data_IF_513816647392
#
_entry.id   IF_513816647392
#
_cell.length_a   1.000
_cell.length_b   1.000
_cell.length_c   1.000
_cell.angle_alpha   90.00
_cell.angle_beta   90.00
_cell.angle_gamma   90.00
#
_symmetry.space_group_name_H-M   'P 1'
#
loop_
_entity.id
_entity.type
_entity.pdbx_description
1 polymer ?
#
# COMPACT_ATOMS: atom_id res chain seq x y z
N UNK A 1 -30.59 11.63 -0.17
CA UNK A 1 -29.48 11.59 -0.62
C UNK A 1 -28.27 11.41 -0.12
N UNK A 2 -27.14 10.92 -0.54
CA UNK A 2 -25.77 10.38 0.00
C UNK A 2 -25.03 11.77 0.65
N UNK A 3 -25.01 12.43 1.45
CA UNK A 3 -23.80 13.15 2.07
C UNK A 3 -22.42 12.45 1.57
N UNK A 4 -21.26 13.70 0.64
CA UNK A 4 -20.12 13.25 0.67
C UNK A 4 -19.33 14.25 1.11
N UNK A 5 -18.34 13.43 2.06
CA UNK A 5 -17.27 14.40 2.51
C UNK A 5 -16.15 14.93 1.58
N UNK A 6 -15.23 15.69 1.55
CA UNK A 6 -14.09 16.14 0.85
C UNK A 6 -12.97 15.72 1.47
N UNK A 7 -12.01 15.11 0.90
CA UNK A 7 -10.82 14.90 1.86
C UNK A 7 -9.65 15.88 1.82
N UNK A 8 -8.66 16.66 2.45
CA UNK A 8 -8.17 17.65 2.81
C UNK A 8 -7.15 17.87 1.14
N UNK A 9 -6.94 18.56 0.67
CA UNK A 9 -6.50 19.36 -0.52
C UNK A 9 -4.71 18.33 -0.20
N UNK A 10 -4.58 17.73 -1.49
CA UNK A 10 -3.62 16.55 -1.46
C UNK A 10 -3.07 15.92 -2.51
N UNK A 11 -2.35 15.27 -2.99
CA UNK A 11 -2.05 14.11 -3.80
C UNK A 11 -2.34 12.87 -3.40
N UNK A 12 -3.15 12.20 -3.31
CA UNK A 12 -3.15 10.39 -2.65
C UNK A 12 -3.05 9.79 -3.78
N UNK A 13 -2.49 8.24 -3.13
CA UNK A 13 -2.21 7.06 -3.78
C UNK A 13 -3.13 6.08 -3.16
N UNK A 14 -4.27 5.71 -4.36
CA UNK A 14 -4.84 4.47 -3.65
C UNK A 14 -3.96 2.75 -3.81
N UNK A 15 -3.87 2.48 -2.70
CA UNK A 15 -3.31 1.04 -2.25
C UNK A 15 -4.19 0.13 -2.32
N UNK A 16 -5.62 0.61 -2.38
CA UNK A 16 -6.00 -1.16 -2.30
C UNK A 16 -6.84 -1.49 -1.26
N UNK A 17 -7.80 -2.75 -1.17
CA UNK A 17 -8.26 -3.54 0.04
C UNK A 17 -6.46 -3.99 0.68
N UNK A 18 -6.70 -3.53 2.50
CA UNK A 18 -5.20 -4.26 2.72
C UNK A 18 -6.23 -5.05 3.93
N UNK A 19 -6.16 -6.62 3.51
CA UNK A 19 -6.20 -7.35 3.98
C UNK A 19 -5.07 -8.25 5.23
N UNK A 20 -4.73 -8.73 6.06
CA UNK A 20 -4.06 -8.54 7.11
C UNK A 20 -3.54 -10.21 6.90
N UNK A 21 -3.86 -10.99 5.64
CA UNK A 21 -3.97 -12.66 5.23
C UNK A 21 -2.54 -12.61 4.86
N UNK A 22 -0.99 -13.24 5.27
CA UNK A 22 0.04 -12.77 4.30
C UNK A 22 -0.09 -13.10 2.58
N UNK A 23 -0.76 -13.85 2.34
CA UNK A 23 -1.12 -14.09 0.83
C UNK A 23 -1.95 -12.92 0.34
N UNK A 24 -2.91 -12.82 0.75
CA UNK A 24 -3.79 -11.66 0.45
C UNK A 24 -2.87 -10.20 0.32
N UNK A 25 -2.50 -9.77 1.30
CA UNK A 25 -1.21 -8.90 1.55
C UNK A 25 -0.63 -8.56 0.25
N UNK A 26 0.47 -10.25 0.49
CA UNK A 26 1.03 -9.58 -0.91
C UNK A 26 0.76 -9.77 -2.16
N UNK A 27 -0.24 -10.53 -2.61
CA UNK A 27 -1.03 -10.71 -4.41
C UNK A 27 -1.70 -9.26 -4.34
N UNK A 28 -2.54 -8.96 -3.20
CA UNK A 28 -3.51 -8.23 -3.15
C UNK A 28 -3.31 -6.48 -2.84
N UNK A 29 -2.74 -6.84 -2.08
CA UNK A 29 -2.32 -5.24 -1.28
C UNK A 29 -0.80 -4.78 -1.76
N UNK A 30 -0.10 -5.58 -1.59
CA UNK A 30 1.39 -5.01 -2.14
C UNK A 30 1.49 -5.01 -4.05
N UNK A 31 0.62 -5.67 -4.52
CA UNK A 31 0.85 -5.30 -6.18
C UNK A 31 0.29 -4.31 -6.90
N UNK A 32 0.10 -3.31 -6.05
CA UNK A 32 0.14 -1.87 -6.48
C UNK A 32 1.11 -1.51 -6.46
N UNK A 33 1.91 -1.31 -5.48
CA UNK A 33 2.86 -0.56 -4.98
C UNK A 33 4.61 -0.72 -5.93
N UNK A 34 4.42 -1.32 -6.93
CA UNK A 34 5.35 -1.16 -8.18
C UNK A 34 5.61 -0.20 -8.49
N UNK A 35 4.97 0.89 -8.15
CA UNK A 35 4.92 2.34 -8.80
C UNK A 35 6.34 3.24 -7.52
N UNK A 36 6.53 2.51 -6.36
CA UNK A 36 7.51 2.50 -5.66
C UNK A 36 9.35 2.44 -6.35
N UNK A 37 9.10 1.92 -7.60
CA UNK A 37 10.33 2.07 -8.25
C UNK A 37 10.50 3.46 -9.34
N UNK A 38 9.54 4.08 -9.46
CA UNK A 38 9.59 5.52 -9.38
C UNK A 38 9.07 6.66 -8.67
N UNK A 39 8.54 6.40 -7.78
CA UNK A 39 8.41 7.45 -6.47
C UNK A 39 8.58 7.17 -5.29
N UNK A 40 9.09 7.92 -4.68
CA UNK A 40 9.45 8.30 -3.33
C UNK A 40 7.85 7.98 -2.71
N UNK A 41 7.91 6.53 -2.46
CA UNK A 41 6.29 6.43 -0.87
C UNK A 41 6.33 7.27 -0.04
N UNK A 42 7.56 7.50 0.54
CA UNK A 42 7.42 7.97 2.13
C UNK A 42 7.01 9.39 1.63
N UNK A 43 6.77 10.28 0.41
CA UNK A 43 6.17 11.57 0.32
C UNK A 43 4.55 11.47 0.53
N UNK A 44 4.29 10.18 0.30
CA UNK A 44 2.87 10.41 -0.38
C UNK A 44 1.88 9.88 0.54
N UNK A 45 0.63 10.32 0.81
CA UNK A 45 -0.50 9.62 1.53
C UNK A 45 -1.29 8.06 0.59
N UNK A 46 -1.39 7.13 1.36
CA UNK A 46 -2.10 6.45 0.82
C UNK A 46 -3.03 5.85 1.01
N UNK A 47 -4.10 5.99 0.25
CA UNK A 47 -5.27 5.45 0.81
C UNK A 47 -5.82 3.78 1.07
N UNK A 48 -6.37 3.00 1.79
CA UNK A 48 -6.76 2.21 2.20
C UNK A 48 -7.99 2.01 2.34
N UNK A 49 -8.80 0.82 1.91
CA UNK A 49 -9.96 0.02 2.49
C UNK A 49 -9.54 -1.28 2.81
N UNK A 50 -10.37 -1.79 3.65
CA UNK A 50 -10.30 -2.95 4.69
C UNK A 50 -11.10 -2.89 6.22
N UNK A 51 -11.01 -4.10 5.95
CA UNK A 51 -11.38 -4.21 7.66
C UNK A 51 -10.37 -4.09 8.75
N UNK A 52 -10.06 -3.09 9.53
CA UNK A 52 -9.29 -2.87 10.53
C UNK A 52 -9.06 -1.32 10.73
N UNK A 53 -7.77 -0.83 11.26
CA UNK A 53 -7.32 0.85 11.26
C UNK A 53 -5.93 0.16 10.61
N UNK A 54 -5.46 1.52 10.46
CA UNK A 54 -3.59 1.94 9.80
C UNK A 54 -2.86 0.95 11.21
N UNK A 55 -3.39 1.08 12.65
CA UNK A 55 -2.80 0.99 13.72
C UNK A 55 -2.73 -0.80 13.65
N UNK A 56 -4.03 -1.18 13.67
CA UNK A 56 -4.27 -2.67 13.75
C UNK A 56 -3.67 -3.57 12.29
N UNK A 57 -3.60 -3.16 11.35
CA UNK A 57 -3.10 -3.29 9.94
C UNK A 57 -1.12 -3.69 10.40
N UNK A 58 -0.45 -2.69 11.13
CA UNK A 58 0.74 -2.49 11.45
C UNK A 58 0.81 -3.42 12.22
N UNK A 59 -0.34 -3.57 13.57
CA UNK A 59 0.60 -5.16 14.14
C UNK A 59 1.29 -6.29 14.23
N UNK A 60 0.63 -6.41 12.76
CA UNK A 60 1.23 -7.61 11.67
C UNK A 60 2.34 -7.48 11.89
N UNK A 61 3.58 -8.11 12.03
CA UNK A 61 5.23 -7.96 11.40
C UNK A 61 5.49 -7.78 10.03
N UNK A 62 5.07 -8.64 9.89
CA UNK A 62 5.37 -8.85 8.15
C UNK A 62 4.56 -7.90 7.15
N UNK A 63 3.57 -7.11 7.99
CA UNK A 63 3.13 -6.01 7.36
C UNK A 63 3.63 -4.66 7.12
N UNK A 64 4.13 -4.52 8.62
CA UNK A 64 4.80 -3.41 9.18
C UNK A 64 6.07 -4.00 8.48
N UNK A 65 7.11 -4.52 8.48
CA UNK A 65 8.27 -4.94 8.26
C UNK A 65 8.30 -4.54 6.86
N UNK A 66 7.41 -5.07 6.04
CA UNK A 66 7.14 -4.70 4.39
C UNK A 66 6.98 -3.54 4.27
N UNK A 67 5.61 -2.45 4.81
CA UNK A 67 5.86 -1.70 4.18
C UNK A 67 6.50 -0.29 4.52
N UNK A 68 7.45 -0.66 6.01
CA UNK A 68 8.74 0.37 6.19
C UNK A 68 9.73 -0.12 5.58
N UNK A 69 9.77 -1.19 5.01
CA UNK A 69 11.34 -1.48 3.79
C UNK A 69 10.91 -0.27 2.34
N UNK A 70 9.66 -0.13 2.38
CA UNK A 70 9.35 0.42 1.03
C UNK A 70 9.33 2.27 1.64
N UNK A 71 9.16 2.64 2.80
CA UNK A 71 9.15 4.13 3.50
C UNK A 71 7.91 4.69 3.52
N UNK A 72 6.89 3.25 4.17
CA UNK A 72 5.49 3.58 4.10
C UNK A 72 5.29 2.95 5.69
N UNK A 73 5.05 4.10 6.44
CA UNK A 73 4.82 4.03 7.92
C UNK A 73 3.13 4.19 8.34
N UNK A 74 2.64 4.87 9.32
CA UNK A 74 1.69 4.89 9.79
C UNK A 74 1.26 6.00 9.51
N UNK A 75 2.01 7.22 9.35
CA UNK A 75 1.48 8.20 8.64
C UNK A 75 1.37 8.81 6.89
N UNK A 76 1.79 7.59 6.63
CA UNK A 76 1.61 7.56 4.87
C UNK A 76 -0.17 7.00 5.37
N UNK A 77 -0.64 6.40 6.00
CA UNK A 77 -1.57 5.32 5.89
C UNK A 77 -2.76 6.44 5.96
N UNK A 78 -4.05 6.09 5.25
CA UNK A 78 -5.10 7.10 5.50
C UNK A 78 -6.67 6.34 5.36
N UNK A 79 -7.44 5.90 5.79
CA UNK A 79 -8.87 5.48 5.67
C UNK A 79 -9.72 6.32 6.08
N UNK A 80 -10.80 6.30 5.00
CA UNK A 80 -12.04 7.01 5.07
C UNK A 80 -13.21 6.35 5.62
N UNK A 81 -13.48 7.14 6.63
CA UNK A 81 -15.31 6.35 7.57
C UNK A 81 -16.30 6.46 6.63
N UNK A 82 -16.65 7.43 5.67
CA UNK A 82 -17.64 7.85 5.16
C UNK A 82 -17.18 8.05 3.36
N UNK A 83 -18.23 7.98 2.70
CA UNK A 83 -18.51 8.10 1.14
C UNK A 83 -17.08 9.94 1.01
N UNK A 84 -15.72 9.70 0.44
CA UNK A 84 -15.35 10.87 0.43
C UNK A 84 -14.72 11.16 -1.35
N UNK A 85 -15.07 12.51 -1.32
CA UNK A 85 -14.43 13.22 -2.81
C UNK A 85 -13.06 13.11 -2.67
N UNK A 86 -12.11 12.93 -3.53
CA UNK A 86 -10.99 12.82 -3.40
C UNK A 86 -10.66 13.92 -4.92
N UNK A 87 -10.13 14.56 -5.06
CA UNK A 87 -9.68 15.90 -6.08
C UNK A 87 -8.55 15.05 -7.05
N UNK A 88 -7.52 14.78 -6.57
CA UNK A 88 -6.29 14.57 -6.84
C UNK A 88 -5.84 13.11 -6.54
N UNK A 89 -6.62 11.78 -6.80
CA UNK A 89 -5.73 10.68 -6.81
C UNK A 89 -5.22 9.67 -8.12
N UNK A 90 -3.94 9.38 -7.81
CA UNK A 90 -3.40 7.90 -8.61
C UNK A 90 -3.75 6.96 -8.33
N UNK A 91 -4.53 6.12 -9.22
CA UNK A 91 -4.97 4.74 -8.98
C UNK A 91 -3.91 3.63 -9.88
N UNK A 92 -3.02 3.33 -9.07
CA UNK A 92 -2.06 2.11 -9.77
C UNK A 92 -3.27 0.79 -9.63
N UNK A 93 -2.94 0.44 -11.60
CA UNK A 93 -3.25 -1.04 -11.80
C UNK A 93 -2.12 -1.79 -10.79
N UNK A 94 -3.15 -2.86 -10.45
CA UNK A 94 -1.89 -3.93 -9.55
C UNK A 94 -1.56 -4.77 -11.05
N UNK A 95 -0.26 -4.80 -10.30
CA UNK A 95 0.84 -5.90 -11.09
C UNK A 95 0.77 -7.17 -11.04
N UNK A 96 0.10 -7.32 -10.49
CA UNK A 96 -0.64 -8.99 -10.04
C UNK A 96 -2.02 -8.66 -9.71
N UNK A 97 -2.68 -10.50 -9.74
CA UNK A 97 -4.36 -10.24 -9.86
C UNK A 97 -4.37 -11.87 -9.62
N UNK A 98 -4.70 -12.60 -8.57
CA UNK A 98 -4.66 -13.26 -7.93
C UNK A 98 -6.05 -14.53 -9.42
N UNK A 99 -4.97 -15.42 -10.06
CA UNK A 99 -5.94 -16.49 -10.77
C UNK A 99 -6.29 -15.56 -12.01
N UNK A 100 -5.54 -14.51 -12.30
CA UNK A 100 -5.50 -13.58 -13.71
C UNK A 100 -4.56 -13.90 -14.48
N UNK A 101 -3.95 -12.98 -13.91
CA UNK A 101 -2.21 -12.37 -14.34
C UNK A 101 -1.27 -12.00 -13.32
N UNK A 102 0.11 -12.28 -13.75
CA UNK A 102 1.12 -11.68 -12.98
C UNK A 102 2.01 -10.88 -14.05
N UNK A 103 2.37 -9.57 -13.71
CA UNK A 103 3.14 -8.99 -14.49
C UNK A 103 4.80 -9.10 -14.37
N UNK A 104 5.95 -8.42 -15.51
CA UNK A 104 7.22 -8.56 -14.78
C UNK A 104 7.84 -7.98 -13.50
N UNK A 105 6.94 -6.75 -13.99
CA UNK A 105 6.73 -5.67 -12.73
C UNK A 105 6.52 -6.25 -10.98
N UNK A 106 5.72 -7.16 -11.32
CA UNK A 106 5.72 -7.53 -9.88
C UNK A 106 6.41 -8.56 -9.12
N UNK A 107 7.62 -9.48 -10.10
CA UNK A 107 8.37 -9.81 -10.07
C UNK A 107 10.22 -8.94 -9.86
N UNK A 108 9.66 -8.18 -10.41
CA UNK A 108 11.07 -6.57 -10.16
C UNK A 108 10.59 -6.03 -9.02
N UNK A 109 9.27 -5.53 -8.67
CA UNK A 109 9.27 -5.27 -6.84
C UNK A 109 9.14 -6.07 -6.30
N UNK A 110 8.83 -6.95 -6.28
CA UNK A 110 9.24 -7.87 -5.00
C UNK A 110 10.35 -8.42 -4.76
N UNK A 111 11.06 -8.57 -5.55
CA UNK A 111 12.91 -8.64 -5.48
C UNK A 111 13.44 -7.09 -4.80
N UNK A 112 13.18 -6.37 -5.09
CA UNK A 112 13.67 -4.84 -4.15
C UNK A 112 13.07 -4.58 -2.96
N UNK A 113 12.03 -5.34 -2.90
CA UNK A 113 11.68 -5.41 -1.57
C UNK A 113 12.14 -6.72 -0.72
N UNK A 114 12.02 -7.85 -0.99
CA UNK A 114 12.94 -8.56 -0.53
C UNK A 114 13.93 -8.16 -0.08
N UNK A 115 15.14 -7.54 -1.25
CA UNK A 115 16.35 -7.14 -0.65
C UNK A 115 16.71 -5.80 -0.12
N UNK A 116 15.81 -5.51 -0.05
CA UNK A 116 15.40 -4.07 1.29
C UNK A 116 15.21 -4.88 2.63
N UNK A 117 14.35 -5.69 2.69
CA UNK A 117 13.96 -6.26 4.20
C UNK A 117 15.67 -7.06 4.56
N UNK A 118 16.11 -7.51 3.54
CA UNK A 118 17.41 -8.39 3.69
C UNK A 118 18.77 -7.28 3.92
N UNK A 119 18.10 -6.39 3.78
CA UNK A 119 20.13 -5.11 3.98
C UNK A 119 19.33 -4.77 5.34
N UNK A 120 18.20 -4.35 5.46
CA UNK A 120 17.88 -4.02 6.81
C UNK A 120 17.84 -4.94 8.36
N UNK A 121 17.93 -6.30 7.63
CA UNK A 121 18.59 -7.41 8.81
C UNK A 121 19.78 -7.30 9.41
N UNK A 122 20.61 -6.84 8.26
CA UNK A 122 22.07 -7.30 8.89
C UNK A 122 22.99 -5.97 9.22
N UNK A 123 22.17 -5.59 10.16
CA UNK A 123 22.38 -4.55 11.39
C UNK A 123 21.65 -5.20 12.77
N UNK A 124 21.02 -6.41 13.23
CA UNK A 124 21.05 -7.12 14.50
C UNK A 124 22.10 -7.38 14.86
#
# INVERSE_FOLDING_TARGET
MLEFETAPPGDYIYGGNLISHFGHFLLGFLSRFWIGQHLDLSKHKIICHGAGTPEGWLSHKFVRDILSSIGIDQHNLMVFKRPTIIENLLVPWPSCEEHNYVHTNYASWGNMVGQSLLRNRNLA
#
